data_IF_273003909213
#
_entry.id   IF_273003909213
#
_cell.length_a   1.000
_cell.length_b   1.000
_cell.length_c   1.000
_cell.angle_alpha   90.00
_cell.angle_beta   90.00
_cell.angle_gamma   90.00
#
_symmetry.space_group_name_H-M   'P 1'
#
loop_
_entity.id
_entity.type
_entity.pdbx_description
1 polymer ?
#
# COMPACT_ATOMS: atom_id res chain seq x y z
N UNK A 1 0.87 4.16 -33.90
CA UNK A 1 1.09 4.99 -32.55
C UNK A 1 2.87 5.02 -32.33
N UNK A 2 2.95 5.71 -31.38
CA UNK A 2 4.00 5.81 -30.82
C UNK A 2 4.67 4.48 -30.16
N UNK A 3 5.96 4.22 -30.39
CA UNK A 3 6.38 3.02 -29.34
C UNK A 3 6.83 3.52 -28.08
N UNK A 4 6.03 2.81 -26.97
CA UNK A 4 6.33 3.60 -25.76
C UNK A 4 7.88 2.96 -25.44
N UNK A 5 7.88 3.74 -24.44
CA UNK A 5 9.86 3.99 -24.28
C UNK A 5 9.50 2.49 -22.45
N UNK A 6 10.93 2.62 -22.56
CA UNK A 6 11.41 1.41 -21.72
C UNK A 6 10.29 1.68 -20.33
N UNK A 7 10.71 2.67 -19.47
CA UNK A 7 10.34 3.12 -18.43
C UNK A 7 8.93 3.23 -18.41
N UNK A 8 8.53 3.13 -19.65
CA UNK A 8 6.74 3.33 -19.12
C UNK A 8 6.44 1.76 -19.48
N UNK A 9 6.65 0.71 -20.28
CA UNK A 9 6.44 -0.38 -20.20
C UNK A 9 7.31 -1.27 -19.47
N UNK A 10 7.98 -0.56 -18.50
CA UNK A 10 9.34 -2.06 -17.39
C UNK A 10 8.39 -2.72 -16.45
N UNK A 11 7.22 -1.88 -15.59
CA UNK A 11 6.28 -3.04 -14.86
C UNK A 11 5.62 -4.57 -15.42
N UNK A 12 5.00 -3.88 -17.10
CA UNK A 12 4.29 -5.01 -17.62
C UNK A 12 5.35 -5.76 -18.14
N UNK A 13 6.69 -5.41 -18.85
CA UNK A 13 7.73 -6.67 -18.90
C UNK A 13 7.89 -7.13 -17.64
N UNK A 14 8.32 -6.61 -16.73
CA UNK A 14 7.76 -7.16 -15.44
C UNK A 14 7.47 -8.53 -15.32
N UNK A 15 5.70 -7.92 -15.30
CA UNK A 15 4.59 -8.63 -14.95
C UNK A 15 4.44 -9.95 -15.81
N UNK A 16 5.25 -9.88 -17.13
CA UNK A 16 4.71 -10.74 -18.09
C UNK A 16 5.95 -11.90 -17.74
N UNK A 17 7.30 -11.53 -17.33
CA UNK A 17 8.39 -12.16 -17.28
C UNK A 17 8.24 -12.81 -16.24
N UNK A 18 7.24 -12.76 -14.55
CA UNK A 18 6.96 -13.19 -13.36
C UNK A 18 5.97 -14.71 -14.09
N UNK A 19 5.57 -13.92 -14.89
CA UNK A 19 4.35 -15.14 -15.66
C UNK A 19 4.81 -16.22 -16.38
N UNK A 20 6.01 -16.26 -17.17
CA UNK A 20 6.57 -17.13 -17.97
C UNK A 20 6.51 -18.34 -17.79
N UNK A 21 6.38 -19.36 -17.60
CA UNK A 21 6.94 -20.69 -17.49
C UNK A 21 8.87 -20.97 -17.06
N UNK A 22 9.67 -19.80 -17.68
CA UNK A 22 10.77 -19.45 -17.57
C UNK A 22 11.06 -19.54 -16.21
N UNK A 23 10.37 -18.43 -15.67
CA UNK A 23 10.15 -18.22 -14.12
C UNK A 23 10.57 -19.06 -13.27
N UNK A 24 9.56 -20.37 -13.51
CA UNK A 24 9.19 -21.44 -12.76
C UNK A 24 10.75 -22.34 -13.25
N UNK A 25 11.16 -22.60 -14.21
CA UNK A 25 12.56 -23.24 -14.37
C UNK A 25 13.74 -22.78 -13.73
N UNK A 26 13.72 -21.47 -13.09
CA UNK A 26 14.54 -20.64 -12.59
C UNK A 26 14.51 -20.69 -10.94
N UNK A 27 13.41 -21.36 -10.70
CA UNK A 27 12.91 -21.64 -9.07
C UNK A 27 13.28 -22.91 -8.93
N UNK A 28 12.88 -23.93 -9.93
CA UNK A 28 13.02 -25.29 -9.82
C UNK A 28 15.07 -25.54 -10.04
N UNK A 29 15.37 -24.64 -11.37
CA UNK A 29 16.60 -24.37 -11.01
C UNK A 29 17.88 -24.03 -9.84
N UNK A 30 17.38 -23.61 -8.89
CA UNK A 30 17.41 -22.98 -7.47
C UNK A 30 17.75 -23.57 -6.39
N UNK A 31 15.96 -24.44 -6.74
CA UNK A 31 15.74 -25.88 -5.70
C UNK A 31 16.71 -26.85 -5.74
N UNK A 32 17.27 -26.94 -6.79
CA UNK A 32 18.21 -28.36 -7.36
C UNK A 32 20.04 -27.55 -6.45
N UNK A 33 19.82 -26.39 -7.10
CA UNK A 33 21.38 -26.42 -6.15
C UNK A 33 21.24 -26.18 -4.49
N UNK A 34 20.00 -25.71 -3.87
CA UNK A 34 19.88 -25.66 -2.56
C UNK A 34 19.81 -27.21 -2.01
N UNK A 35 19.16 -27.84 -2.67
CA UNK A 35 19.05 -29.69 -2.65
C UNK A 35 20.60 -30.04 -1.89
N UNK A 36 21.26 -30.05 -2.98
CA UNK A 36 22.60 -29.89 -3.19
C UNK A 36 23.61 -29.20 -2.22
N UNK A 37 23.34 -28.91 -1.49
CA UNK A 37 24.39 -27.51 -0.96
C UNK A 37 23.63 -27.68 0.45
N UNK A 38 22.27 -27.57 0.81
CA UNK A 38 22.20 -28.72 1.50
C UNK A 38 21.92 -29.64 2.32
N UNK A 39 22.12 -31.15 1.22
CA UNK A 39 22.12 -32.20 1.82
C UNK A 39 20.74 -33.15 1.58
N UNK A 40 19.58 -32.42 0.93
CA UNK A 40 18.26 -33.14 0.74
C UNK A 40 18.23 -34.80 0.96
N UNK A 41 17.58 -35.08 2.02
CA UNK A 41 17.17 -36.72 1.25
C UNK A 41 15.83 -36.87 1.43
N UNK A 42 15.20 -38.15 1.22
CA UNK A 42 13.79 -38.43 0.87
C UNK A 42 13.52 -39.57 0.92
N UNK A 43 12.76 -40.10 1.47
CA UNK A 43 11.72 -41.46 1.22
C UNK A 43 10.45 -41.12 0.71
N UNK A 44 10.56 -41.57 -0.47
CA UNK A 44 9.36 -41.47 -1.28
C UNK A 44 8.60 -42.68 -0.75
N UNK A 45 8.74 -43.85 -0.72
CA UNK A 45 8.08 -45.13 -0.36
C UNK A 45 7.15 -44.76 0.38
N UNK A 46 7.24 -44.01 1.22
CA UNK A 46 6.53 -43.55 2.25
C UNK A 46 4.66 -42.53 1.76
N UNK A 47 5.24 -42.22 0.59
CA UNK A 47 4.35 -41.67 -0.19
C UNK A 47 2.74 -42.43 -0.24
N UNK A 48 3.52 -44.03 -0.71
CA UNK A 48 2.29 -45.51 -0.48
C UNK A 48 1.58 -45.39 0.23
N UNK A 49 1.76 -44.87 1.30
CA UNK A 49 1.07 -45.30 2.80
C UNK A 49 -0.15 -43.44 2.40
N UNK A 50 0.18 -42.32 2.74
CA UNK A 50 -0.79 -41.55 2.00
C UNK A 50 -1.39 -41.74 1.24
N UNK A 51 -1.01 -42.69 -0.10
CA UNK A 51 -2.20 -42.67 -1.31
C UNK A 51 -2.78 -43.43 -0.66
N UNK A 52 -3.15 -44.09 0.14
CA UNK A 52 -3.74 -45.46 1.14
C UNK A 52 -5.15 -44.75 1.24
N UNK A 53 -4.51 -43.50 2.04
CA UNK A 53 -5.78 -42.65 3.26
C UNK A 53 -6.33 -41.80 2.10
N UNK A 54 -6.10 -41.50 1.26
CA UNK A 54 -6.63 -39.94 0.58
C UNK A 54 -8.00 -40.88 -0.57
N UNK A 55 -8.73 -40.59 -0.52
CA UNK A 55 -9.99 -40.92 -1.25
C UNK A 55 -10.54 -39.66 -3.01
N UNK A 56 -11.41 -39.92 -3.53
CA UNK A 56 -12.18 -38.75 -4.42
C UNK A 56 -12.12 -37.55 -4.49
N UNK A 57 -12.97 -37.71 -2.91
CA UNK A 57 -13.02 -35.99 -2.31
C UNK A 57 -11.89 -35.64 -2.57
N UNK A 58 -10.51 -35.37 -2.76
CA UNK A 58 -9.60 -34.93 -2.80
C UNK A 58 -9.84 -33.58 -3.78
N UNK A 59 -10.21 -34.18 -4.96
CA UNK A 59 -10.77 -33.54 -6.13
C UNK A 59 -12.16 -32.55 -6.16
N UNK A 60 -12.99 -32.77 -5.08
CA UNK A 60 -14.13 -32.14 -4.74
C UNK A 60 -13.28 -30.85 -3.41
N UNK A 61 -12.43 -31.14 -2.94
CA UNK A 61 -11.24 -29.90 -2.23
C UNK A 61 -12.23 -30.28 -0.83
N UNK A 62 -13.09 -31.08 -0.35
CA UNK A 62 -13.53 -32.28 0.70
C UNK A 62 -12.73 -32.55 1.61
N UNK A 63 -11.94 -33.46 1.19
CA UNK A 63 -11.17 -34.50 1.44
C UNK A 63 -10.23 -33.84 3.49
N UNK A 64 -10.72 -34.70 3.85
CA UNK A 64 -10.28 -34.32 5.46
C UNK A 64 -9.29 -35.61 5.91
N UNK A 65 -8.49 -35.24 6.69
CA UNK A 65 -7.32 -35.96 7.37
C UNK A 65 -7.51 -36.84 8.12
N UNK A 66 -7.85 -38.13 8.39
CA UNK A 66 -8.26 -39.30 9.32
C UNK A 66 -7.89 -38.99 10.68
N UNK A 67 -8.74 -38.45 12.10
CA UNK A 67 -8.73 -38.31 12.80
C UNK A 67 -7.55 -38.93 13.78
N UNK A 68 -7.41 -40.22 13.33
CA UNK A 68 -6.33 -41.30 14.03
C UNK A 68 -4.80 -41.32 13.24
N UNK A 69 -4.71 -41.13 11.96
CA UNK A 69 -4.13 -40.51 11.40
C UNK A 69 -2.67 -39.72 12.22
N UNK A 70 -1.19 -40.34 12.43
CA UNK A 70 -0.82 -40.15 13.14
C UNK A 70 0.96 -40.69 12.84
N UNK A 71 1.02 -40.19 11.49
CA UNK A 71 2.86 -41.14 11.09
C UNK A 71 3.76 -40.08 11.01
N UNK A 72 4.80 -40.31 12.16
CA UNK A 72 6.12 -38.99 12.39
C UNK A 72 7.33 -39.38 11.66
N UNK A 73 6.95 -40.61 10.38
CA UNK A 73 8.18 -40.77 10.05
C UNK A 73 8.62 -39.71 8.93
N UNK A 74 9.48 -39.59 9.06
CA UNK A 74 10.50 -38.56 8.11
C UNK A 74 10.67 -38.94 6.48
N UNK A 75 10.12 -37.73 5.93
CA UNK A 75 9.51 -38.05 4.85
C UNK A 75 10.62 -37.69 3.51
N UNK A 76 11.09 -36.23 4.11
CA UNK A 76 12.41 -35.46 3.69
C UNK A 76 12.83 -35.04 4.56
N UNK A 77 13.99 -34.40 4.52
CA UNK A 77 15.36 -33.58 5.51
C UNK A 77 16.03 -33.18 4.27
N UNK A 78 16.23 -31.74 4.88
CA UNK A 78 17.29 -30.75 4.55
C UNK A 78 17.95 -29.82 5.58
N UNK A 79 19.32 -30.16 5.19
CA UNK A 79 19.88 -29.81 6.58
C UNK A 79 19.81 -30.17 8.26
N UNK A 80 18.94 -29.69 8.95
CA UNK A 80 18.38 -29.40 10.19
C UNK A 80 16.90 -29.90 10.01
N UNK A 81 16.60 -29.56 8.89
CA UNK A 81 14.89 -29.50 8.91
C UNK A 81 14.29 -30.27 8.50
N UNK A 82 13.56 -31.37 9.59
CA UNK A 82 12.84 -32.50 9.08
C UNK A 82 11.34 -31.90 8.58
N UNK A 83 11.10 -33.01 7.87
CA UNK A 83 9.49 -32.71 7.18
C UNK A 83 8.85 -34.22 7.08
N UNK A 84 7.80 -34.09 8.44
CA UNK A 84 6.88 -35.57 8.29
C UNK A 84 6.07 -35.94 7.10
N UNK A 85 5.55 -37.47 7.49
CA UNK A 85 4.47 -37.97 6.77
C UNK A 85 3.20 -37.28 7.26
N UNK A 86 3.03 -36.37 8.58
CA UNK A 86 1.72 -35.72 8.91
C UNK A 86 2.22 -34.59 8.12
N UNK A 87 2.79 -34.03 8.86
CA UNK A 87 3.06 -32.73 7.98
C UNK A 87 2.85 -32.55 6.47
N UNK A 88 3.15 -33.61 5.88
CA UNK A 88 2.73 -33.42 4.17
C UNK A 88 1.16 -33.59 4.45
N UNK A 89 0.81 -34.87 5.35
CA UNK A 89 -0.70 -35.07 5.02
C UNK A 89 -1.83 -33.98 5.07
N UNK A 90 -1.27 -33.35 6.25
CA UNK A 90 -1.86 -31.76 6.27
C UNK A 90 -2.06 -30.83 5.49
N UNK A 91 -0.51 -30.62 4.71
CA UNK A 91 -0.14 -30.11 3.08
C UNK A 91 -1.43 -29.97 2.45
N UNK A 92 -1.49 -31.48 1.94
CA UNK A 92 -2.29 -31.98 1.22
C UNK A 92 -3.99 -31.40 1.03
N UNK A 93 -4.43 -31.56 2.64
CA UNK A 93 -5.71 -30.55 2.65
C UNK A 93 -5.73 -28.95 2.96
N UNK A 94 -4.45 -28.44 2.85
CA UNK A 94 -4.53 -27.01 2.60
C UNK A 94 -4.59 -26.66 0.95
N UNK A 95 -3.44 -28.09 0.07
CA UNK A 95 -3.22 -27.37 -1.18
C UNK A 95 -4.73 -27.98 -2.16
N UNK A 96 -5.27 -29.24 -1.55
CA UNK A 96 -6.23 -29.44 -2.08
C UNK A 96 -7.52 -28.51 -2.86
N UNK A 97 -8.22 -28.72 -4.22
CA UNK A 97 -9.03 -27.87 -4.95
C UNK A 97 -9.63 -28.81 -5.72
N UNK A 98 -11.12 -27.91 -5.95
CA UNK A 98 -11.66 -28.41 -6.90
C UNK A 98 -11.34 -28.46 -8.43
N UNK A 99 -11.42 -29.43 -8.94
CA UNK A 99 -11.12 -30.07 -10.24
C UNK A 99 -11.21 -31.17 -10.74
N UNK A 100 -11.16 -31.71 -12.09
CA UNK A 100 -11.38 -32.81 -12.64
C UNK A 100 -10.46 -33.56 -11.93
N UNK A 101 -11.66 -34.86 -12.07
CA UNK A 101 -10.57 -36.13 -11.04
C UNK A 101 -9.63 -37.03 -12.18
N UNK A 102 -8.78 -36.95 -11.50
CA UNK A 102 -7.50 -37.49 -12.15
C UNK A 102 -6.82 -38.71 -11.19
N UNK A 103 -6.00 -39.80 -11.45
CA UNK A 103 -5.18 -40.97 -11.16
C UNK A 103 -4.07 -40.40 -9.51
N UNK A 104 -5.29 -40.33 -8.50
CA UNK A 104 -4.48 -40.11 -7.24
C UNK A 104 -3.15 -40.41 -6.80
N UNK A 105 -2.59 -41.50 -7.09
CA UNK A 105 -1.16 -41.68 -7.02
C UNK A 105 -0.52 -40.42 -7.98
N UNK A 106 -0.63 -39.93 -8.90
CA UNK A 106 -0.31 -38.82 -9.54
C UNK A 106 -0.05 -37.73 -8.91
N UNK A 107 -1.25 -37.56 -8.61
CA UNK A 107 -2.12 -36.18 -8.15
C UNK A 107 -1.34 -35.69 -6.57
N UNK A 108 -0.92 -37.07 -5.82
CA UNK A 108 0.04 -36.53 -4.53
C UNK A 108 1.23 -36.87 -4.81
N UNK A 109 1.68 -37.31 -5.75
CA UNK A 109 3.40 -37.07 -6.25
C UNK A 109 3.10 -35.63 -7.09
N UNK A 110 2.58 -34.73 -7.46
CA UNK A 110 2.58 -33.67 -7.71
C UNK A 110 2.29 -32.76 -6.80
N UNK A 111 1.55 -33.08 -5.58
CA UNK A 111 1.54 -32.17 -4.58
C UNK A 111 3.12 -31.85 -3.94
N UNK A 112 3.23 -33.32 -3.68
CA UNK A 112 4.68 -33.70 -3.01
C UNK A 112 5.76 -32.38 -3.77
N UNK A 113 5.89 -32.79 -5.03
CA UNK A 113 6.97 -32.06 -5.52
C UNK A 113 6.97 -30.26 -5.30
N UNK A 114 5.90 -30.05 -5.48
CA UNK A 114 5.38 -28.58 -4.99
C UNK A 114 5.30 -28.07 -3.60
N UNK A 115 4.67 -29.16 -2.80
CA UNK A 115 5.64 -29.05 -1.25
C UNK A 115 7.44 -28.78 -0.97
N UNK A 116 8.14 -30.08 -1.49
CA UNK A 116 9.50 -30.27 -1.64
C UNK A 116 9.80 -28.54 -2.14
N UNK A 117 9.21 -28.12 -3.25
CA UNK A 117 9.65 -27.01 -3.82
C UNK A 117 9.67 -26.07 -2.91
N UNK A 118 8.41 -25.40 -2.47
CA UNK A 118 8.21 -25.23 -1.54
C UNK A 118 9.16 -25.08 0.04
N UNK A 119 9.14 -25.84 0.27
CA UNK A 119 10.27 -25.86 1.46
C UNK A 119 11.67 -25.89 0.97
N UNK A 120 12.44 -26.26 0.67
CA UNK A 120 13.34 -26.14 -0.28
C UNK A 120 13.69 -25.01 -0.13
N UNK A 121 13.15 -24.11 -1.09
CA UNK A 121 13.47 -22.65 -1.19
C UNK A 121 13.29 -22.05 0.03
N UNK A 122 12.54 -21.80 1.00
CA UNK A 122 11.79 -21.73 2.26
C UNK A 122 12.64 -21.88 3.19
N UNK A 123 13.57 -23.16 3.09
CA UNK A 123 14.97 -23.31 4.03
C UNK A 123 16.37 -22.59 3.66
N UNK A 124 16.18 -22.50 2.20
CA UNK A 124 16.98 -21.74 1.75
C UNK A 124 17.45 -20.29 1.96
N UNK A 125 16.50 -19.58 1.71
CA UNK A 125 15.74 -18.13 2.75
C UNK A 125 16.24 -18.17 4.01
N UNK A 126 15.21 -19.19 5.00
CA UNK A 126 16.27 -18.66 6.19
C UNK A 126 17.72 -18.93 6.69
N UNK A 127 18.21 -19.39 5.61
CA UNK A 127 19.72 -19.49 5.87
C UNK A 127 20.76 -18.07 5.20
N UNK A 128 19.57 -17.23 4.34
CA UNK A 128 20.21 -16.29 3.68
C UNK A 128 20.92 -14.99 4.30
N UNK A 129 20.42 -14.45 5.96
CA UNK A 129 21.10 -13.88 7.20
C UNK A 129 22.25 -14.38 7.52
N UNK A 130 22.51 -15.93 7.57
CA UNK A 130 23.70 -16.10 8.04
C UNK A 130 24.56 -16.41 6.91
N UNK A 131 24.33 -16.78 6.09
CA UNK A 131 24.92 -17.02 4.68
C UNK A 131 25.19 -15.47 4.24
N UNK A 132 24.86 -14.16 4.15
CA UNK A 132 24.94 -12.80 3.59
C UNK A 132 25.43 -11.87 5.23
N UNK A 133 26.47 -11.50 5.75
CA UNK A 133 26.09 -10.63 6.31
C UNK A 133 25.69 -9.31 6.22
N UNK A 134 25.57 -9.07 4.96
CA UNK A 134 25.46 -7.78 4.57
C UNK A 134 23.96 -7.83 4.30
N UNK A 135 23.94 -8.57 3.95
CA UNK A 135 22.19 -8.67 3.53
C UNK A 135 21.45 -8.87 4.96
N UNK A 136 21.75 -9.28 6.15
CA UNK A 136 21.83 -9.50 7.23
C UNK A 136 21.28 -7.91 7.88
N UNK A 137 23.13 -7.27 7.85
CA UNK A 137 22.83 -5.83 8.24
C UNK A 137 21.82 -4.77 7.37
N UNK A 138 21.00 -4.94 6.22
CA UNK A 138 20.51 -4.38 5.41
C UNK A 138 18.77 -4.64 5.82
N UNK A 139 18.90 -5.75 6.36
CA UNK A 139 17.74 -6.57 7.24
C UNK A 139 17.58 -5.73 8.20
N UNK A 140 18.14 -6.22 9.10
CA UNK A 140 18.19 -5.32 10.71
C UNK A 140 18.13 -3.85 10.34
N UNK A 141 18.68 -2.94 9.35
CA UNK A 141 18.51 -1.94 9.34
C UNK A 141 16.96 -1.13 8.64
N UNK A 142 16.79 -2.36 7.84
CA UNK A 142 14.82 -1.64 7.61
C UNK A 142 14.21 -2.22 8.62
N UNK A 143 14.10 -3.04 9.49
CA UNK A 143 13.55 -3.62 10.84
C UNK A 143 13.01 -2.61 11.71
N UNK A 144 14.87 -2.06 11.73
CA UNK A 144 15.19 -0.81 12.43
C UNK A 144 14.22 0.12 12.41
N UNK A 145 14.27 0.59 11.21
CA UNK A 145 13.69 1.71 10.26
C UNK A 145 12.22 1.96 10.60
N UNK A 146 11.48 0.53 10.42
CA UNK A 146 10.13 0.06 10.48
C UNK A 146 9.85 0.29 11.94
N UNK A 147 9.77 -0.32 12.79
CA UNK A 147 9.87 -0.11 14.47
C UNK A 147 9.94 1.14 14.73
N UNK A 148 11.11 1.96 14.13
CA UNK A 148 11.12 3.52 14.80
C UNK A 148 10.28 4.25 14.07
N UNK A 149 9.50 4.03 13.32
CA UNK A 149 8.24 5.07 12.28
C UNK A 149 7.55 4.17 13.23
N UNK A 150 6.70 3.08 13.33
CA UNK A 150 5.56 2.12 14.32
C UNK A 150 5.26 2.88 15.53
N UNK A 151 6.85 3.16 16.35
CA UNK A 151 6.93 3.43 17.78
C UNK A 151 6.56 5.34 17.09
N UNK A 152 7.54 6.25 16.57
CA UNK A 152 7.03 7.45 16.32
C UNK A 152 5.65 7.71 15.64
N UNK A 153 4.91 7.06 14.95
CA UNK A 153 3.57 7.47 14.93
C UNK A 153 2.84 6.90 15.41
N UNK A 154 3.03 6.21 16.32
CA UNK A 154 2.31 5.99 17.58
C UNK A 154 1.66 7.03 18.64
N UNK A 155 3.45 7.12 18.68
CA UNK A 155 3.34 8.02 20.62
C UNK A 155 3.64 8.95 20.17
N UNK A 156 3.99 9.60 19.05
CA UNK A 156 4.24 11.12 18.28
C UNK A 156 3.31 11.60 17.23
N UNK A 157 2.69 11.39 16.78
CA UNK A 157 1.95 11.90 15.09
C UNK A 157 0.71 11.68 16.03
N UNK A 158 0.08 10.29 15.84
CA UNK A 158 -0.94 9.53 16.32
C UNK A 158 -1.36 10.24 17.39
N UNK A 159 -0.84 10.24 18.48
CA UNK A 159 -1.00 11.22 19.54
C UNK A 159 -1.42 12.04 19.66
N UNK A 160 -0.48 13.00 18.97
CA UNK A 160 -0.88 14.37 18.51
C UNK A 160 -2.26 15.09 17.37
N UNK A 161 -2.63 14.14 17.19
CA UNK A 161 -3.79 13.74 16.65
C UNK A 161 -5.15 13.49 17.05
N UNK A 162 -4.96 12.52 18.00
CA UNK A 162 -6.08 11.78 18.83
C UNK A 162 -5.77 12.29 20.41
N UNK A 163 -5.21 12.92 20.69
CA UNK A 163 -5.34 13.67 22.23
C UNK A 163 -5.45 15.20 22.39
N UNK A 164 -7.16 14.82 22.59
CA UNK A 164 -7.73 16.25 22.43
C UNK A 164 -7.71 16.78 23.50
N UNK A 165 -7.67 15.90 24.54
CA UNK A 165 -7.66 16.60 26.00
C UNK A 165 -5.86 17.46 26.39
N UNK A 166 -4.84 16.42 25.77
CA UNK A 166 -3.61 17.61 25.85
C UNK A 166 -3.52 18.44 24.64
N UNK A 167 -4.30 18.37 23.87
CA UNK A 167 -4.08 19.52 22.55
C UNK A 167 -5.03 20.85 23.49
N UNK A 168 -6.13 20.58 23.62
CA UNK A 168 -6.82 21.72 24.55
C UNK A 168 -5.87 22.14 26.39
N UNK A 169 -5.32 21.38 26.67
CA UNK A 169 -4.49 22.06 27.59
C UNK A 169 -3.21 22.67 27.01
N UNK A 170 -2.54 22.05 25.68
CA UNK A 170 -1.50 22.63 25.44
C UNK A 170 -1.35 24.05 24.73
N UNK A 171 -3.11 24.45 23.73
CA UNK A 171 -3.38 25.32 23.13
C UNK A 171 -3.61 26.49 24.27
N UNK A 172 -4.37 25.84 25.35
CA UNK A 172 -4.63 27.21 26.59
C UNK A 172 -3.46 27.68 27.52
N UNK A 173 -2.39 26.78 27.54
CA UNK A 173 -0.55 27.36 28.12
C UNK A 173 -0.46 28.11 27.45
N UNK A 174 -0.22 27.73 25.68
CA UNK A 174 0.28 28.71 24.23
C UNK A 174 -0.47 29.48 24.13
N UNK A 175 -1.81 29.88 24.19
CA UNK A 175 -2.77 30.46 23.41
C UNK A 175 -2.07 31.83 23.07
N UNK A 176 -0.99 32.40 23.87
CA UNK A 176 -0.53 33.92 23.57
C UNK A 176 0.35 33.68 22.34
N UNK A 177 0.93 32.97 22.27
CA UNK A 177 1.81 32.33 20.83
C UNK A 177 1.04 32.29 19.56
N UNK A 178 -0.38 31.83 19.87
CA UNK A 178 -1.15 31.87 18.69
C UNK A 178 -2.01 32.51 18.07
N UNK A 179 -1.80 33.86 19.01
CA UNK A 179 -2.46 35.23 18.11
C UNK A 179 -2.08 35.90 17.40
N UNK A 180 -2.78 36.24 16.61
CA UNK A 180 -2.40 36.58 15.05
C UNK A 180 -2.38 38.42 15.66
N UNK A 181 -1.26 39.14 15.17
CA UNK A 181 -1.14 40.42 15.05
C UNK A 181 -2.12 41.04 14.78
N UNK A 182 -2.46 42.28 14.99
CA UNK A 182 -4.17 42.95 14.73
C UNK A 182 -3.49 42.88 13.33
N UNK A 183 -5.11 42.59 12.72
CA UNK A 183 -5.74 42.46 11.16
C UNK A 183 -6.87 43.11 10.34
N UNK A 184 -6.79 43.66 9.13
CA UNK A 184 -7.59 44.67 9.26
C UNK A 184 -8.27 43.64 8.03
N UNK A 185 -9.55 43.96 8.22
CA UNK A 185 -10.78 43.15 6.59
C UNK A 185 -10.93 43.93 5.99
N UNK A 186 -10.37 43.88 4.55
CA UNK A 186 -10.79 44.96 3.91
C UNK A 186 -11.53 44.28 2.80
N UNK A 187 -12.67 44.97 1.73
CA UNK A 187 -12.42 44.76 0.37
C UNK A 187 -11.77 45.45 -0.50
N UNK A 188 -10.51 45.07 -1.00
CA UNK A 188 -10.04 45.83 -2.41
C UNK A 188 -10.92 45.74 -3.34
N UNK A 189 -11.29 47.07 -4.00
CA UNK A 189 -12.24 46.70 -5.50
C UNK A 189 -10.60 47.97 -6.45
N UNK A 190 -10.96 47.18 -7.42
CA UNK A 190 -10.37 47.85 -8.97
C UNK A 190 -11.33 47.86 -10.05
N UNK A 191 -11.21 48.79 -10.11
CA UNK A 191 -12.29 49.64 -11.02
C UNK A 191 -11.45 50.06 -12.16
N UNK A 192 -11.60 49.82 -13.44
CA UNK A 192 -11.31 50.03 -14.66
C UNK A 192 -12.22 51.10 -15.34
N UNK A 193 -12.53 52.44 -15.28
CA UNK A 193 -13.08 53.13 -16.00
C UNK A 193 -12.07 54.95 -16.79
N UNK A 194 -12.16 55.15 -17.32
CA UNK A 194 -12.24 56.71 -18.01
C UNK A 194 -12.58 57.71 -16.73
N UNK A 195 -13.44 57.50 -15.87
CA UNK A 195 -14.15 58.92 -14.92
C UNK A 195 -12.88 58.76 -13.62
N UNK A 196 -12.68 60.10 -13.13
CA UNK A 196 -12.02 60.17 -12.19
C UNK A 196 -11.81 59.56 -10.49
N UNK A 197 -11.17 59.39 -10.36
CA UNK A 197 -11.02 58.60 -9.22
C UNK A 197 -11.55 58.92 -7.75
N UNK A 198 -11.95 60.30 -7.53
CA UNK A 198 -12.47 60.94 -6.37
C UNK A 198 -14.25 60.46 -6.91
N UNK A 199 -14.42 60.72 -8.18
CA UNK A 199 -16.08 60.63 -8.32
C UNK A 199 -16.23 59.20 -7.87
N UNK A 200 -15.31 57.97 -8.40
CA UNK A 200 -15.58 56.94 -8.20
C UNK A 200 -15.67 56.38 -6.36
N UNK A 201 -14.80 57.10 -5.76
CA UNK A 201 -14.51 56.93 -4.75
C UNK A 201 -16.04 57.59 -3.92
N UNK A 202 -16.56 58.48 -4.37
CA UNK A 202 -17.77 58.98 -3.55
C UNK A 202 -18.67 58.27 -3.70
N UNK A 203 -19.13 57.78 -5.31
CA UNK A 203 -19.94 56.60 -5.70
C UNK A 203 -19.76 55.02 -4.77
N UNK A 204 -18.74 54.87 -4.42
CA UNK A 204 -18.32 53.50 -3.52
C UNK A 204 -18.77 53.75 -2.56
N UNK A 205 -18.51 54.60 -1.94
CA UNK A 205 -18.47 55.32 -0.04
C UNK A 205 -19.94 55.98 0.11
N UNK A 206 -20.85 55.90 -0.85
CA UNK A 206 -22.38 56.03 -1.00
C UNK A 206 -22.78 55.29 -0.66
N UNK A 207 -22.80 54.10 -1.64
CA UNK A 207 -23.18 52.58 -1.76
C UNK A 207 -22.87 51.61 -0.24
N UNK A 208 -21.65 51.84 0.20
CA UNK A 208 -21.19 51.43 1.07
C UNK A 208 -22.04 51.29 2.60
N UNK A 209 -22.40 53.44 2.46
CA UNK A 209 -23.16 53.71 3.66
C UNK A 209 -24.44 53.50 3.69
N UNK A 210 -25.05 52.83 2.38
CA UNK A 210 -26.46 52.47 1.88
C UNK A 210 -26.97 50.83 2.58
N UNK A 211 -25.54 50.42 3.34
CA UNK A 211 -25.55 48.67 3.65
C UNK A 211 -25.93 47.55 2.14
N UNK A 212 -25.30 48.37 0.95
CA UNK A 212 -25.14 47.41 -0.23
C UNK A 212 -24.47 45.80 -0.26
N UNK A 213 -24.72 44.84 -1.08
CA UNK A 213 -23.87 44.05 -0.78
C UNK A 213 -22.93 44.18 -1.88
N UNK A 214 -21.51 43.66 -2.19
CA UNK A 214 -20.75 43.77 -3.03
C UNK A 214 -20.76 43.47 -4.57
N UNK A 215 -22.09 42.54 -4.94
CA UNK A 215 -22.56 42.45 -6.05
C UNK A 215 -23.68 43.43 -6.30
N UNK A 216 -24.77 43.93 -5.47
CA UNK A 216 -25.56 44.89 -6.03
C UNK A 216 -24.23 46.73 -5.79
N UNK A 217 -23.26 46.91 -5.18
CA UNK A 217 -22.26 47.70 -5.35
C UNK A 217 -21.44 47.51 -6.81
N UNK A 218 -21.59 46.30 -7.51
CA UNK A 218 -21.01 46.14 -8.65
C UNK A 218 -21.50 46.71 -9.60
N UNK A 219 -22.94 46.06 -9.70
CA UNK A 219 -24.01 46.10 -10.71
C UNK A 219 -24.44 47.66 -10.59
N UNK A 220 -24.23 48.75 -9.57
CA UNK A 220 -24.63 50.15 -10.18
C UNK A 220 -23.62 50.67 -9.99
N UNK A 221 -22.55 50.46 -9.53
CA UNK A 221 -21.27 50.86 -10.31
C UNK A 221 -20.88 50.93 -11.79
N UNK A 222 -21.12 49.84 -12.33
CA UNK A 222 -21.19 49.63 -13.62
C UNK A 222 -22.31 50.03 -14.62
N UNK A 223 -23.44 50.66 -13.65
CA UNK A 223 -24.65 51.25 -14.50
C UNK A 223 -24.14 52.81 -14.75
N UNK A 224 -23.61 53.00 -13.61
CA UNK A 224 -23.35 54.79 -13.31
C UNK A 224 -22.42 55.19 -14.16
N UNK A 225 -21.19 54.63 -14.45
CA UNK A 225 -20.01 54.48 -14.72
C UNK A 225 -20.44 54.22 -16.28
N UNK A 226 -21.31 53.75 -16.62
CA UNK A 226 -21.43 53.43 -17.99
C UNK A 226 -20.36 52.45 -18.94
N UNK A 227 -19.99 51.21 -17.56
CA UNK A 227 -19.01 50.63 -17.83
C UNK A 227 -20.05 49.12 -18.66
N UNK A 228 -19.63 48.88 -19.62
CA UNK A 228 -20.08 47.37 -19.90
C UNK A 228 -19.08 46.28 -20.10
N UNK A 229 -20.44 45.29 -19.41
CA UNK A 229 -19.52 43.99 -18.84
C UNK A 229 -19.06 43.05 -19.80
N UNK A 230 -17.76 43.50 -20.96
CA UNK A 230 -17.30 42.71 -21.79
C UNK A 230 -16.51 41.13 -20.96
N UNK A 231 -15.70 40.85 -21.98
CA UNK A 231 -14.87 39.67 -21.59
C UNK A 231 -13.85 39.82 -20.80
N UNK A 232 -13.29 40.99 -20.52
CA UNK A 232 -12.74 41.49 -19.25
C UNK A 232 -13.31 42.08 -17.90
N UNK A 233 -13.07 41.74 -17.38
CA UNK A 233 -14.27 42.15 -15.92
C UNK A 233 -13.36 43.49 -15.34
N UNK A 234 -13.90 44.47 -15.89
CA UNK A 234 -13.60 45.92 -15.33
C UNK A 234 -13.55 46.28 -14.12
N UNK A 235 -14.78 45.62 -13.45
CA UNK A 235 -14.83 45.87 -12.15
C UNK A 235 -14.59 44.39 -11.34
N UNK A 236 -13.73 44.37 -10.52
CA UNK A 236 -13.28 43.39 -9.92
C UNK A 236 -13.34 43.67 -7.89
N UNK A 237 -14.22 42.92 -7.19
CA UNK A 237 -13.71 43.01 -5.60
C UNK A 237 -13.35 41.73 -5.34
N UNK A 238 -12.30 42.22 -4.36
CA UNK A 238 -11.66 40.60 -3.64
C UNK A 238 -11.59 40.82 -2.67
N UNK A 239 -12.00 40.10 -1.20
CA UNK A 239 -11.73 40.06 -0.32
C UNK A 239 -10.05 39.54 0.46
N UNK A 240 -9.53 40.61 1.45
CA UNK A 240 -8.46 40.25 1.63
C UNK A 240 -8.16 40.92 3.09
N UNK A 241 -7.63 40.02 3.91
CA UNK A 241 -6.64 40.11 5.43
C UNK A 241 -5.60 41.31 4.83
N UNK A 242 -5.33 42.37 5.82
CA UNK A 242 -4.04 42.73 5.83
C UNK A 242 -3.31 42.76 6.68
N UNK A 243 -2.07 42.43 7.37
CA UNK A 243 -1.36 42.63 8.68
C UNK A 243 -1.25 43.68 8.55
N UNK A 244 -0.87 44.38 9.71
CA UNK A 244 -0.62 45.70 10.08
C UNK A 244 0.69 45.65 10.47
#
# INVERSE_FOLDING_TARGET
RPIPTFEEQKANIENRISKDERSFKTIESFAEKAKKEYGFQESKELLSEVVKIVNDSIFAGTWKMPTDFNNQEELFRIGDYSFTVLDFVRKIEEFQSKQTPSYIPEYIEKIYNDVVLEQVVKYADSKLESKYPDLKATIDEFRDGVLIFSITDRMVWNKSLLDTIGLQEYFTANRAKYNWEPRVSATLWSIDSDEKPAKIEKLLNKYIRKGLSNEEIKEKLAKKLRIEDGKDEKIVYKWKKYEK
#
